data_IF_921834040692
#
_entry.id   IF_921834040692
#
_cell.length_a   1.000
_cell.length_b   1.000
_cell.length_c   1.000
_cell.angle_alpha   90.00
_cell.angle_beta   90.00
_cell.angle_gamma   90.00
#
_symmetry.space_group_name_H-M   'P 1'
#
loop_
_entity.id
_entity.type
_entity.pdbx_description
1 polymer ?
2 water ?
#
# COMPACT_ATOMS: atom_id res chain seq x y z
N UNK A 6 -7.44 2.85 17.93
CA UNK A 6 -6.12 2.94 17.33
C UNK A 6 -5.00 2.69 18.35
N UNK A 7 -4.98 1.47 18.88
CA UNK A 7 -3.87 0.86 19.62
C UNK A 7 -2.75 0.28 18.74
N UNK A 8 -2.92 0.06 17.42
CA UNK A 8 -1.76 -0.36 16.62
C UNK A 8 -0.67 0.69 16.57
N UNK A 9 0.56 0.20 16.48
CA UNK A 9 1.74 1.05 16.39
C UNK A 9 2.59 0.57 15.22
N UNK A 10 3.30 1.51 14.60
CA UNK A 10 4.23 1.15 13.55
C UNK A 10 5.24 0.14 14.08
N UNK A 11 5.50 -0.89 13.28
CA UNK A 11 6.37 -1.97 13.68
C UNK A 11 5.69 -3.07 14.46
N UNK A 12 4.48 -2.85 14.95
CA UNK A 12 3.72 -3.92 15.57
C UNK A 12 3.28 -4.96 14.55
N UNK A 13 3.07 -6.17 15.04
CA UNK A 13 2.53 -7.26 14.25
C UNK A 13 1.13 -7.54 14.79
N UNK A 14 0.15 -7.52 13.90
CA UNK A 14 -1.26 -7.58 14.26
C UNK A 14 -1.95 -8.65 13.44
N UNK A 15 -2.96 -9.24 14.05
CA UNK A 15 -3.84 -10.18 13.37
C UNK A 15 -4.91 -9.37 12.64
N UNK A 16 -5.12 -9.69 11.36
CA UNK A 16 -6.00 -8.94 10.47
C UNK A 16 -7.13 -9.82 9.96
N UNK A 17 -8.34 -9.26 9.95
CA UNK A 17 -9.51 -9.95 9.41
C UNK A 17 -9.45 -10.04 7.89
N UNK A 18 -9.48 -11.27 7.38
CA UNK A 18 -9.38 -11.59 5.96
C UNK A 18 -8.04 -11.19 5.36
N UNK A 27 -14.07 -16.91 6.22
CA UNK A 27 -13.41 -15.97 7.12
C UNK A 27 -12.09 -16.43 7.71
N UNK A 28 -11.02 -15.68 7.46
CA UNK A 28 -9.69 -15.97 7.98
C UNK A 28 -9.10 -14.77 8.70
N UNK A 29 -8.18 -15.06 9.62
CA UNK A 29 -7.32 -14.06 10.25
C UNK A 29 -5.88 -14.36 9.87
N UNK A 30 -5.14 -13.32 9.48
CA UNK A 30 -3.75 -13.50 9.12
C UNK A 30 -2.93 -12.35 9.69
N UNK A 31 -1.65 -12.57 9.97
CA UNK A 31 -0.82 -11.50 10.53
C UNK A 31 -0.34 -10.52 9.46
N UNK A 32 -0.02 -9.32 9.93
CA UNK A 32 0.47 -8.22 9.12
C UNK A 32 1.21 -7.24 10.02
N UNK A 33 2.20 -6.56 9.44
CA UNK A 33 3.01 -5.54 10.12
C UNK A 33 2.44 -4.17 9.80
N UNK A 34 2.21 -3.35 10.83
CA UNK A 34 1.82 -1.96 10.62
C UNK A 34 3.02 -1.18 10.10
N UNK A 35 2.85 -0.51 8.96
CA UNK A 35 3.92 0.31 8.41
C UNK A 35 3.58 1.79 8.36
N UNK A 36 2.32 2.19 8.46
CA UNK A 36 2.04 3.62 8.48
C UNK A 36 2.48 4.23 9.82
N UNK A 37 2.65 5.55 9.82
CA UNK A 37 3.27 6.21 10.97
C UNK A 37 2.23 6.49 12.05
N UNK A 38 2.71 6.57 13.29
CA UNK A 38 1.82 6.64 14.45
C UNK A 38 1.00 7.93 14.46
N UNK A 39 1.56 9.04 14.01
CA UNK A 39 0.80 10.28 14.10
C UNK A 39 -0.39 10.36 13.13
N UNK A 40 -0.64 9.35 12.31
CA UNK A 40 -1.86 9.37 11.51
C UNK A 40 -3.08 8.89 12.27
N UNK A 41 -2.90 8.21 13.39
CA UNK A 41 -4.01 7.54 14.07
C UNK A 41 -4.79 8.51 14.94
N UNK A 42 -6.11 8.54 14.74
CA UNK A 42 -7.01 9.34 15.56
C UNK A 42 -7.89 8.52 16.49
N UNK A 43 -7.88 7.20 16.38
CA UNK A 43 -8.63 6.36 17.29
C UNK A 43 -10.04 6.02 16.88
N UNK A 44 -10.39 6.17 15.61
CA UNK A 44 -11.70 5.76 15.12
C UNK A 44 -11.54 4.51 14.28
N UNK A 45 -12.61 3.70 14.24
CA UNK A 45 -12.53 2.39 13.60
C UNK A 45 -12.39 2.46 12.08
N UNK A 46 -13.00 3.44 11.43
CA UNK A 46 -13.01 3.42 9.96
C UNK A 46 -11.73 3.99 9.34
N UNK A 47 -10.84 4.58 10.12
CA UNK A 47 -9.64 5.17 9.56
C UNK A 47 -8.70 4.09 9.02
N UNK A 48 -7.89 4.48 8.03
CA UNK A 48 -7.05 3.53 7.30
C UNK A 48 -5.70 3.36 7.99
N UNK A 49 -5.29 2.10 8.14
CA UNK A 49 -3.97 1.72 8.62
C UNK A 49 -3.29 0.91 7.52
N UNK A 50 -2.06 1.27 7.18
CA UNK A 50 -1.33 0.58 6.12
C UNK A 50 -0.52 -0.55 6.73
N UNK A 51 -0.72 -1.77 6.22
CA UNK A 51 -0.04 -2.95 6.75
C UNK A 51 0.61 -3.73 5.61
N UNK A 52 1.59 -4.53 5.98
CA UNK A 52 2.28 -5.45 5.07
C UNK A 52 1.94 -6.87 5.50
N UNK A 53 1.28 -7.66 4.66
CA UNK A 53 0.93 -9.02 5.08
C UNK A 53 2.17 -9.84 5.38
N UNK A 54 2.05 -10.71 6.38
CA UNK A 54 3.11 -11.63 6.78
C UNK A 54 2.60 -13.04 6.56
N UNK A 55 3.41 -13.87 5.91
CA UNK A 55 3.00 -15.21 5.54
C UNK A 55 4.06 -16.20 5.98
N UNK A 56 3.61 -17.37 6.42
CA UNK A 56 4.50 -18.47 6.79
C UNK A 56 4.55 -19.54 5.72
N UNK A 57 3.94 -19.30 4.56
CA UNK A 57 3.89 -20.27 3.48
C UNK A 57 4.51 -19.76 2.19
N UNK A 58 5.25 -18.65 2.25
CA UNK A 58 5.94 -18.13 1.07
C UNK A 58 7.42 -18.00 1.38
N UNK A 59 8.24 -18.21 0.35
CA UNK A 59 9.67 -18.26 0.57
C UNK A 59 10.22 -16.84 0.70
N UNK A 60 11.45 -16.77 1.16
CA UNK A 60 12.12 -15.53 1.50
C UNK A 60 12.85 -15.00 0.27
N UNK A 61 12.74 -13.69 0.03
CA UNK A 61 13.39 -13.00 -1.08
C UNK A 61 13.76 -11.62 -0.58
N UNK A 62 14.55 -10.86 -1.34
CA UNK A 62 14.82 -9.47 -0.92
C UNK A 62 13.57 -8.62 -0.73
N UNK A 63 12.47 -8.93 -1.42
CA UNK A 63 11.23 -8.20 -1.20
C UNK A 63 10.32 -8.88 -0.18
N UNK A 64 10.72 -10.04 0.35
CA UNK A 64 9.97 -10.74 1.40
C UNK A 64 10.92 -11.05 2.55
N UNK A 65 11.31 -10.04 3.33
CA UNK A 65 12.28 -10.27 4.39
C UNK A 65 11.69 -11.16 5.47
N UNK A 66 12.52 -11.95 6.16
CA UNK A 66 11.99 -12.90 7.13
C UNK A 66 11.54 -12.25 8.43
N UNK A 67 10.58 -12.91 9.07
CA UNK A 67 10.02 -12.50 10.35
C UNK A 67 10.06 -13.71 11.27
N UNK A 68 10.66 -13.54 12.44
CA UNK A 68 10.93 -14.62 13.39
C UNK A 68 9.82 -14.73 14.43
N UNK A 69 9.64 -15.92 15.02
CA UNK A 69 8.64 -16.08 16.10
C UNK A 69 8.79 -15.11 17.25
N UNK A 70 10.02 -14.67 17.56
CA UNK A 70 10.20 -13.67 18.61
C UNK A 70 9.53 -12.35 18.27
N UNK A 71 9.20 -12.12 17.00
CA UNK A 71 8.53 -10.89 16.58
C UNK A 71 7.01 -11.03 16.52
N UNK A 72 6.46 -12.20 16.85
CA UNK A 72 5.02 -12.35 17.00
C UNK A 72 4.37 -13.44 16.18
N UNK A 73 5.07 -14.14 15.30
CA UNK A 73 4.41 -15.14 14.47
C UNK A 73 4.59 -16.50 15.14
N UNK A 74 3.75 -17.45 14.77
CA UNK A 74 3.89 -18.81 15.30
C UNK A 74 4.98 -19.61 14.60
N UNK A 75 5.33 -19.26 13.36
CA UNK A 75 6.35 -19.99 12.61
C UNK A 75 7.12 -19.03 11.71
N UNK A 76 8.30 -19.47 11.26
CA UNK A 76 9.13 -18.69 10.34
C UNK A 76 8.29 -18.13 9.20
N UNK A 77 8.24 -16.81 9.12
CA UNK A 77 7.40 -16.10 8.18
C UNK A 77 8.19 -15.08 7.37
N UNK A 78 7.54 -14.54 6.33
CA UNK A 78 8.11 -13.47 5.51
C UNK A 78 7.08 -12.36 5.37
N UNK A 79 7.57 -11.13 5.25
CA UNK A 79 6.72 -9.96 5.05
C UNK A 79 6.55 -9.69 3.55
N UNK A 80 5.32 -9.80 3.06
CA UNK A 80 5.05 -9.69 1.61
C UNK A 80 4.86 -8.21 1.30
N UNK A 81 5.98 -7.49 1.18
CA UNK A 81 5.92 -6.04 0.99
C UNK A 81 5.21 -5.65 -0.30
N UNK A 82 5.23 -6.51 -1.31
CA UNK A 82 4.51 -6.20 -2.53
C UNK A 82 3.00 -6.24 -2.33
N UNK A 83 2.52 -6.87 -1.25
CA UNK A 83 1.10 -6.91 -0.93
C UNK A 83 0.63 -5.81 0.01
N UNK A 84 1.43 -4.75 0.16
CA UNK A 84 1.11 -3.65 1.06
C UNK A 84 -0.32 -3.15 0.80
N UNK A 85 -1.05 -2.83 1.87
CA UNK A 85 -2.42 -2.37 1.69
C UNK A 85 -2.92 -1.59 2.90
N UNK A 86 -3.75 -0.59 2.61
CA UNK A 86 -4.48 0.14 3.62
C UNK A 86 -5.74 -0.64 3.99
N UNK A 87 -5.93 -0.88 5.29
CA UNK A 87 -7.14 -1.52 5.78
C UNK A 87 -7.74 -0.66 6.88
N UNK A 88 -9.04 -0.82 7.06
CA UNK A 88 -9.71 -0.17 8.18
C UNK A 88 -9.18 -0.69 9.51
N UNK A 89 -8.96 0.23 10.45
CA UNK A 89 -8.64 -0.07 11.85
C UNK A 89 -9.43 -1.25 12.39
N UNK A 90 -10.73 -1.29 12.11
CA UNK A 90 -11.62 -2.33 12.61
C UNK A 90 -11.20 -3.74 12.18
N UNK A 91 -10.45 -3.86 11.09
CA UNK A 91 -9.99 -5.17 10.64
C UNK A 91 -8.79 -5.69 11.43
N UNK A 92 -8.18 -4.86 12.28
CA UNK A 92 -7.03 -5.26 13.09
C UNK A 92 -7.54 -5.86 14.40
N UNK A 93 -7.51 -7.19 14.50
CA UNK A 93 -8.27 -7.88 15.53
C UNK A 93 -7.51 -7.92 16.85
N UNK A 94 -6.21 -8.20 16.83
CA UNK A 94 -5.44 -8.13 18.07
C UNK A 94 -3.95 -8.07 17.77
N UNK A 95 -3.23 -7.48 18.71
CA UNK A 95 -1.77 -7.37 18.66
C UNK A 95 -1.12 -8.71 18.95
N UNK A 96 -0.06 -9.01 18.20
CA UNK A 96 0.67 -10.27 18.30
C UNK A 96 2.10 -10.09 18.78
N UNK A 97 2.73 -8.96 18.47
CA UNK A 97 4.12 -8.77 18.79
C UNK A 97 4.62 -7.47 18.19
N UNK A 98 5.94 -7.35 18.11
CA UNK A 98 6.58 -6.20 17.47
C UNK A 98 7.85 -6.67 16.79
N UNK A 99 8.21 -6.00 15.70
CA UNK A 99 9.35 -6.44 14.91
C UNK A 99 10.65 -5.83 15.43
N UNK A 100 11.73 -6.58 15.27
CA UNK A 100 13.06 -6.03 15.49
C UNK A 100 13.31 -4.86 14.54
N UNK A 101 14.12 -3.88 14.95
CA UNK A 101 14.39 -2.74 14.07
C UNK A 101 15.07 -3.12 12.76
N UNK A 102 15.89 -4.18 12.76
CA UNK A 102 16.52 -4.63 11.52
C UNK A 102 15.48 -5.14 10.52
N UNK A 103 14.48 -5.90 11.00
CA UNK A 103 13.41 -6.36 10.12
C UNK A 103 12.63 -5.17 9.57
N UNK A 104 12.41 -4.15 10.40
CA UNK A 104 11.73 -2.95 9.91
C UNK A 104 12.57 -2.24 8.85
N UNK A 105 13.90 -2.25 8.99
CA UNK A 105 14.72 -1.61 7.96
C UNK A 105 14.67 -2.40 6.66
N UNK A 106 14.65 -3.73 6.74
CA UNK A 106 14.49 -4.53 5.53
C UNK A 106 13.16 -4.22 4.84
N UNK A 107 12.07 -4.14 5.61
CA UNK A 107 10.77 -3.85 5.01
C UNK A 107 10.78 -2.46 4.39
N UNK A 108 11.37 -1.49 5.08
CA UNK A 108 11.48 -0.15 4.53
C UNK A 108 12.23 -0.16 3.20
N UNK A 109 13.33 -0.92 3.12
CA UNK A 109 14.12 -0.94 1.89
C UNK A 109 13.33 -1.57 0.75
N UNK A 110 12.69 -2.71 1.02
CA UNK A 110 11.93 -3.43 0.00
C UNK A 110 10.84 -2.54 -0.56
N UNK A 111 10.15 -1.87 0.35
CA UNK A 111 9.08 -0.93 0.07
C UNK A 111 9.58 0.28 -0.72
N UNK A 112 10.79 0.76 -0.40
CA UNK A 112 11.42 1.81 -1.20
C UNK A 112 11.65 1.35 -2.63
N UNK A 113 12.10 0.11 -2.80
CA UNK A 113 12.27 -0.46 -4.14
C UNK A 113 10.94 -0.56 -4.87
N UNK A 114 9.93 -1.17 -4.23
CA UNK A 114 8.66 -1.46 -4.89
C UNK A 114 8.00 -0.19 -5.39
N UNK A 115 8.06 0.88 -4.61
CA UNK A 115 7.37 2.11 -4.96
C UNK A 115 8.26 3.10 -5.69
N UNK A 116 9.50 2.71 -6.01
CA UNK A 116 10.42 3.56 -6.73
C UNK A 116 10.73 4.86 -6.00
N UNK A 117 11.03 4.76 -4.70
CA UNK A 117 11.20 6.03 -4.03
C UNK A 117 12.68 6.39 -3.92
N UNK A 118 13.00 7.70 -3.86
CA UNK A 118 14.38 8.17 -3.70
C UNK A 118 15.03 7.74 -2.38
N UNK B 5 -4.82 -6.86 -22.82
CA UNK B 5 -4.78 -5.41 -22.60
C UNK B 5 -3.36 -4.93 -22.23
N UNK B 6 -3.13 -3.62 -22.32
CA UNK B 6 -1.80 -3.05 -22.09
C UNK B 6 -1.30 -3.37 -20.68
N UNK B 7 0.01 -3.29 -20.52
CA UNK B 7 0.57 -3.50 -19.19
C UNK B 7 0.63 -2.18 -18.43
N UNK B 8 0.13 -2.11 -17.20
CA UNK B 8 0.10 -0.83 -16.49
C UNK B 8 1.51 -0.33 -16.24
N UNK B 9 1.67 0.99 -16.24
CA UNK B 9 2.98 1.56 -16.05
C UNK B 9 2.91 2.59 -14.93
N UNK B 10 4.03 2.75 -14.22
CA UNK B 10 4.08 3.68 -13.12
C UNK B 10 3.71 5.08 -13.59
N UNK B 11 2.86 5.74 -12.82
CA UNK B 11 2.34 7.02 -13.22
C UNK B 11 1.11 6.94 -14.09
N UNK B 12 0.79 5.76 -14.63
CA UNK B 12 -0.47 5.61 -15.33
C UNK B 12 -1.64 5.77 -14.38
N UNK B 13 -2.76 6.15 -14.96
CA UNK B 13 -4.00 6.26 -14.23
C UNK B 13 -4.96 5.26 -14.86
N UNK B 14 -5.50 4.38 -14.01
CA UNK B 14 -6.27 3.23 -14.44
C UNK B 14 -7.56 3.19 -13.65
N UNK B 15 -8.61 2.67 -14.28
CA UNK B 15 -9.84 2.37 -13.58
C UNK B 15 -9.70 1.02 -12.88
N UNK B 16 -10.12 0.97 -11.61
CA UNK B 16 -10.03 -0.23 -10.79
C UNK B 16 -11.44 -0.69 -10.47
N UNK B 17 -11.73 -1.96 -10.76
CA UNK B 17 -12.99 -2.59 -10.41
C UNK B 17 -12.95 -2.99 -8.94
N UNK B 18 -13.89 -2.47 -8.15
CA UNK B 18 -13.93 -2.62 -6.68
C UNK B 18 -12.76 -1.90 -6.02
N UNK B 27 -21.34 -3.42 -8.52
CA UNK B 27 -19.89 -3.41 -8.58
C UNK B 27 -19.38 -1.99 -8.77
N UNK B 28 -18.60 -1.51 -7.81
CA UNK B 28 -18.10 -0.15 -7.86
C UNK B 28 -16.77 -0.09 -8.62
N UNK B 29 -16.37 1.14 -8.95
CA UNK B 29 -15.21 1.39 -9.79
C UNK B 29 -14.59 2.69 -9.34
N UNK B 30 -13.28 2.83 -9.56
CA UNK B 30 -12.63 4.05 -9.10
C UNK B 30 -11.29 4.21 -9.79
N UNK B 31 -10.87 5.41 -10.14
CA UNK B 31 -9.53 5.59 -10.72
C UNK B 31 -8.45 5.48 -9.65
N UNK B 32 -7.25 5.16 -10.11
CA UNK B 32 -6.11 5.00 -9.21
C UNK B 32 -4.83 5.20 -10.01
N UNK B 33 -3.79 5.65 -9.31
CA UNK B 33 -2.46 5.88 -9.87
C UNK B 33 -1.61 4.65 -9.62
N UNK B 34 -0.95 4.14 -10.66
CA UNK B 34 0.02 3.08 -10.45
C UNK B 34 1.27 3.67 -9.80
N UNK B 35 1.66 3.13 -8.64
CA UNK B 35 2.87 3.60 -7.97
C UNK B 35 3.98 2.55 -7.89
N UNK B 36 3.71 1.26 -8.08
CA UNK B 36 4.81 0.30 -8.11
C UNK B 36 5.62 0.41 -9.41
N UNK B 37 6.86 -0.10 -9.37
CA UNK B 37 7.80 0.10 -10.48
C UNK B 37 7.57 -0.94 -11.58
N UNK B 38 7.95 -0.54 -12.80
CA UNK B 38 7.63 -1.31 -14.00
C UNK B 38 8.34 -2.66 -14.02
N UNK B 39 9.58 -2.74 -13.52
CA UNK B 39 10.29 -4.01 -13.60
C UNK B 39 9.72 -5.08 -12.68
N UNK B 40 8.66 -4.81 -11.91
CA UNK B 40 8.01 -5.88 -11.18
C UNK B 40 7.03 -6.67 -12.04
N UNK B 41 6.65 -6.17 -13.21
CA UNK B 41 5.60 -6.79 -13.99
C UNK B 41 6.16 -7.92 -14.84
N UNK B 42 5.57 -9.11 -14.69
CA UNK B 42 5.95 -10.25 -15.51
C UNK B 42 4.90 -10.62 -16.55
N UNK B 43 3.74 -9.96 -16.54
CA UNK B 43 2.72 -10.22 -17.54
C UNK B 43 1.68 -11.25 -17.19
N UNK B 44 1.49 -11.58 -15.92
CA UNK B 44 0.41 -12.48 -15.51
C UNK B 44 -0.67 -11.65 -14.83
N UNK B 45 -1.92 -12.13 -14.93
CA UNK B 45 -3.07 -11.37 -14.44
C UNK B 45 -3.13 -11.30 -12.92
N UNK B 46 -2.69 -12.33 -12.22
CA UNK B 46 -2.86 -12.37 -10.77
C UNK B 46 -1.79 -11.58 -10.02
N UNK B 47 -0.75 -11.11 -10.70
CA UNK B 47 0.34 -10.43 -10.01
C UNK B 47 -0.12 -9.09 -9.45
N UNK B 48 0.55 -8.67 -8.37
CA UNK B 48 0.14 -7.52 -7.59
C UNK B 48 0.73 -6.24 -8.16
N UNK B 49 -0.12 -5.22 -8.30
CA UNK B 49 0.25 -3.87 -8.68
C UNK B 49 -0.17 -2.94 -7.55
N UNK B 50 0.72 -2.06 -7.12
CA UNK B 50 0.41 -1.15 -6.03
C UNK B 50 -0.14 0.14 -6.63
N UNK B 51 -1.32 0.56 -6.16
CA UNK B 51 -1.98 1.77 -6.66
C UNK B 51 -2.36 2.69 -5.50
N UNK B 52 -2.58 3.95 -5.84
CA UNK B 52 -3.10 4.99 -4.96
C UNK B 52 -4.49 5.37 -5.47
N UNK B 53 -5.55 5.10 -4.71
CA UNK B 53 -6.90 5.42 -5.19
C UNK B 53 -7.10 6.92 -5.34
N UNK B 54 -7.95 7.29 -6.30
CA UNK B 54 -8.27 8.68 -6.59
C UNK B 54 -9.73 8.93 -6.26
N UNK B 55 -9.99 10.05 -5.58
CA UNK B 55 -11.34 10.38 -5.12
C UNK B 55 -11.69 11.80 -5.55
N UNK B 56 -12.96 12.01 -5.89
CA UNK B 56 -13.48 13.33 -6.21
C UNK B 56 -14.39 13.86 -5.10
N UNK B 57 -14.47 13.16 -3.97
CA UNK B 57 -15.33 13.55 -2.86
C UNK B 57 -14.53 13.84 -1.60
N UNK B 58 -13.22 13.97 -1.72
CA UNK B 58 -12.35 14.29 -0.60
C UNK B 58 -11.58 15.55 -0.92
N UNK B 59 -11.35 16.36 0.11
CA UNK B 59 -10.70 17.64 -0.09
C UNK B 59 -9.19 17.44 -0.18
N UNK B 60 -8.51 18.50 -0.57
CA UNK B 60 -7.08 18.41 -0.83
C UNK B 60 -6.33 18.66 0.47
N UNK B 61 -5.29 17.86 0.70
CA UNK B 61 -4.43 18.00 1.87
C UNK B 61 -3.03 17.65 1.42
N UNK B 62 -2.02 17.90 2.26
CA UNK B 62 -0.66 17.43 1.91
C UNK B 62 -0.56 15.93 1.68
N UNK B 63 -1.47 15.14 2.24
CA UNK B 63 -1.50 13.71 1.96
C UNK B 63 -2.49 13.34 0.86
N UNK B 64 -3.25 14.31 0.35
CA UNK B 64 -4.19 14.10 -0.75
C UNK B 64 -3.93 15.14 -1.84
N UNK B 65 -2.82 15.01 -2.57
CA UNK B 65 -2.48 16.02 -3.57
C UNK B 65 -3.45 15.97 -4.74
N UNK B 66 -3.68 17.10 -5.40
CA UNK B 66 -4.68 17.14 -6.47
C UNK B 66 -4.18 16.49 -7.75
N UNK B 67 -5.14 16.01 -8.54
CA UNK B 67 -4.88 15.39 -9.84
C UNK B 67 -5.73 16.11 -10.87
N UNK B 68 -5.08 16.57 -11.98
CA UNK B 68 -5.77 17.47 -12.91
C UNK B 68 -6.52 16.71 -13.99
N UNK B 69 -7.60 17.31 -14.51
CA UNK B 69 -8.33 16.68 -15.63
C UNK B 69 -7.46 16.35 -16.83
N UNK B 70 -6.40 17.13 -17.06
CA UNK B 70 -5.48 16.80 -18.14
C UNK B 70 -4.79 15.46 -17.90
N UNK B 71 -4.80 14.96 -16.67
CA UNK B 71 -4.16 13.69 -16.35
C UNK B 71 -5.14 12.52 -16.40
N UNK B 72 -6.43 12.77 -16.65
CA UNK B 72 -7.40 11.72 -16.93
C UNK B 72 -8.60 11.64 -16.00
N UNK B 73 -8.69 12.43 -14.94
CA UNK B 73 -9.77 12.31 -13.97
C UNK B 73 -10.67 13.54 -13.99
N UNK B 74 -11.77 13.46 -13.24
CA UNK B 74 -12.69 14.57 -13.11
C UNK B 74 -12.05 15.69 -12.29
N UNK B 75 -12.61 16.89 -12.44
CA UNK B 75 -12.10 18.02 -11.69
C UNK B 75 -12.27 17.77 -10.19
N UNK B 76 -11.46 18.46 -9.40
CA UNK B 76 -11.50 18.35 -7.95
C UNK B 76 -11.26 16.91 -7.50
N UNK B 77 -10.22 16.28 -8.04
CA UNK B 77 -9.89 14.91 -7.67
C UNK B 77 -8.55 14.92 -6.96
N UNK B 78 -8.41 13.99 -6.02
CA UNK B 78 -7.21 13.91 -5.20
C UNK B 78 -6.73 12.47 -5.14
N UNK B 79 -5.42 12.31 -4.98
CA UNK B 79 -4.81 11.00 -4.80
C UNK B 79 -4.78 10.71 -3.31
N UNK B 80 -5.55 9.71 -2.88
CA UNK B 80 -5.68 9.38 -1.45
C UNK B 80 -4.54 8.43 -1.12
N UNK B 81 -3.36 9.01 -0.89
CA UNK B 81 -2.16 8.21 -0.70
C UNK B 81 -2.25 7.32 0.53
N UNK B 82 -3.05 7.72 1.52
CA UNK B 82 -3.24 6.88 2.70
C UNK B 82 -4.01 5.61 2.37
N UNK B 83 -4.70 5.57 1.23
CA UNK B 83 -5.41 4.40 0.77
C UNK B 83 -4.62 3.50 -0.14
N UNK B 84 -3.29 3.67 -0.19
CA UNK B 84 -2.44 2.87 -1.06
C UNK B 84 -2.72 1.39 -0.85
N UNK B 85 -2.76 0.62 -1.95
CA UNK B 85 -2.99 -0.82 -1.82
C UNK B 85 -2.57 -1.58 -3.07
N UNK B 86 -2.12 -2.80 -2.83
CA UNK B 86 -1.80 -3.75 -3.88
C UNK B 86 -3.08 -4.45 -4.34
N UNK B 87 -3.31 -4.44 -5.64
CA UNK B 87 -4.45 -5.10 -6.26
C UNK B 87 -3.94 -6.01 -7.37
N UNK B 88 -4.71 -7.05 -7.68
CA UNK B 88 -4.37 -7.88 -8.83
C UNK B 88 -4.46 -7.06 -10.11
N UNK B 89 -3.45 -7.24 -10.97
CA UNK B 89 -3.46 -6.67 -12.31
C UNK B 89 -4.83 -6.75 -12.97
N UNK B 90 -5.48 -7.91 -12.87
CA UNK B 90 -6.77 -8.09 -13.52
C UNK B 90 -7.82 -7.08 -13.04
N UNK B 91 -7.64 -6.47 -11.86
CA UNK B 91 -8.63 -5.48 -11.46
C UNK B 91 -8.46 -4.14 -12.16
N UNK B 92 -7.37 -3.93 -12.89
CA UNK B 92 -7.14 -2.68 -13.62
C UNK B 92 -7.78 -2.83 -14.99
N UNK B 93 -9.03 -2.37 -15.12
CA UNK B 93 -9.88 -2.70 -16.26
C UNK B 93 -9.82 -1.70 -17.42
N UNK B 94 -9.35 -0.48 -17.20
CA UNK B 94 -9.22 0.43 -18.33
C UNK B 94 -8.14 1.45 -18.05
N UNK B 95 -7.27 1.67 -19.04
CA UNK B 95 -6.28 2.73 -18.91
C UNK B 95 -6.96 4.06 -19.17
N UNK B 96 -6.69 5.03 -18.30
CA UNK B 96 -7.36 6.32 -18.31
C UNK B 96 -6.43 7.46 -18.65
N UNK B 97 -5.16 7.37 -18.28
CA UNK B 97 -4.29 8.51 -18.51
C UNK B 97 -2.93 8.30 -17.88
N UNK B 98 -2.24 9.41 -17.69
CA UNK B 98 -0.94 9.46 -17.04
C UNK B 98 -0.83 10.77 -16.27
N UNK B 99 -0.03 10.75 -15.21
CA UNK B 99 0.15 11.92 -14.36
C UNK B 99 1.32 12.77 -14.84
N UNK B 100 1.20 14.08 -14.66
CA UNK B 100 2.36 14.94 -14.82
C UNK B 100 3.42 14.56 -13.79
N UNK B 101 4.71 14.72 -14.12
CA UNK B 101 5.76 14.29 -13.18
C UNK B 101 5.73 15.00 -11.83
N UNK B 102 5.30 16.27 -11.79
CA UNK B 102 5.22 16.98 -10.52
C UNK B 102 4.19 16.33 -9.60
N UNK B 103 3.06 15.89 -10.15
CA UNK B 103 2.07 15.17 -9.35
C UNK B 103 2.64 13.86 -8.82
N UNK B 104 3.44 13.16 -9.63
CA UNK B 104 4.07 11.93 -9.15
C UNK B 104 5.03 12.22 -8.01
N UNK B 105 5.74 13.34 -8.06
CA UNK B 105 6.63 13.69 -6.97
C UNK B 105 5.85 14.04 -5.71
N UNK B 106 4.71 14.71 -5.86
CA UNK B 106 3.87 14.96 -4.69
C UNK B 106 3.40 13.65 -4.06
N UNK B 107 2.97 12.70 -4.88
CA UNK B 107 2.50 11.42 -4.36
C UNK B 107 3.65 10.67 -3.69
N UNK B 108 4.83 10.69 -4.31
CA UNK B 108 6.00 10.06 -3.70
C UNK B 108 6.29 10.65 -2.33
N UNK B 109 6.17 11.97 -2.20
CA UNK B 109 6.44 12.61 -0.92
C UNK B 109 5.42 12.17 0.12
N UNK B 110 4.14 12.17 -0.26
CA UNK B 110 3.08 11.76 0.66
C UNK B 110 3.26 10.31 1.11
N UNK B 111 3.57 9.41 0.17
CA UNK B 111 3.85 8.02 0.53
C UNK B 111 5.06 7.90 1.43
N UNK B 112 6.11 8.68 1.16
CA UNK B 112 7.27 8.67 2.04
C UNK B 112 6.91 9.07 3.46
N UNK B 113 6.05 10.08 3.63
CA UNK B 113 5.59 10.43 4.97
C UNK B 113 4.79 9.30 5.60
N UNK B 114 3.75 8.83 4.89
CA UNK B 114 2.82 7.86 5.47
C UNK B 114 3.55 6.61 5.93
N UNK B 115 4.51 6.15 5.14
CA UNK B 115 5.17 4.89 5.46
C UNK B 115 6.45 5.08 6.28
N UNK B 116 6.77 6.31 6.68
CA UNK B 116 7.96 6.54 7.48
C UNK B 116 9.24 6.12 6.80
N UNK B 117 9.43 6.52 5.55
CA UNK B 117 10.61 6.03 4.86
C UNK B 117 11.73 7.07 4.88
N UNK B 118 13.00 6.62 4.80
CA UNK B 118 14.16 7.52 4.76
C UNK B 118 14.16 8.42 3.53
#
# INVERSE_FOLDING_TARGET
>A
GPELMAEPRRGDLWLVSLGAARAGEPGKHRPAVVVSVDELLTGIDDELVVVVPVSSSRSRTPLRPPVAPSEGVAADSVAVCRGVRAVARARLVERLGALKPATMRAIENALTLILGLPTGPERGEAATHSPVRWTGGRDP
>B
GPELMAEPRRGDLWLVSLGAARAGEPGKHRPAVVVSVDELLTGIDDELVVVVPVSSSRSRTPLRPPVAPSEGVAADSVAVCRGVRAVARARLVERLGALKPATMRAIENALTLILGLPTGPERGEAATHSPVRWTGGRDP
#
